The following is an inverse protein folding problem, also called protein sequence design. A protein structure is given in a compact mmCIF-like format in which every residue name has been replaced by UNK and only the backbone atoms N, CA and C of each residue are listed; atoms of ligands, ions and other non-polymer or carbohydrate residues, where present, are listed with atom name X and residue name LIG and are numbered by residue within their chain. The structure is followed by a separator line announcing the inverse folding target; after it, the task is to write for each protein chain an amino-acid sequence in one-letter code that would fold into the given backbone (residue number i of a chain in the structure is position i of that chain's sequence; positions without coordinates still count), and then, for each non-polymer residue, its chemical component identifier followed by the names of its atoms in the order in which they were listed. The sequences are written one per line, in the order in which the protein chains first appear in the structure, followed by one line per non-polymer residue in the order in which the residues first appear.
data_IF_005828610597
#
_entry.id   IF_005828610597
#
_cell.length_a   1.000
_cell.length_b   1.000
_cell.length_c   1.000
_cell.angle_alpha   90.00
_cell.angle_beta   90.00
_cell.angle_gamma   90.00
#
_symmetry.space_group_name_H-M   'P 1'
#
loop_
_entity.id
_entity.type
_entity.pdbx_description
1 polymer ?
#
# COMPACT_ATOMS: atom_id res chain seq x y z
N UNK A 1 -16.72 15.18 -12.53
CA UNK A 1 -15.97 15.67 -12.31
C UNK A 1 -15.40 14.97 -11.66
N UNK A 2 -13.70 15.23 -11.11
CA UNK A 2 -12.63 14.19 -10.39
C UNK A 2 -11.79 14.83 -9.35
N UNK A 3 -11.16 14.32 -8.45
CA UNK A 3 -10.59 15.07 -7.48
C UNK A 3 -9.15 13.89 -7.09
N UNK A 4 -8.10 14.03 -7.18
CA UNK A 4 -6.69 13.35 -6.39
C UNK A 4 -6.46 13.72 -5.30
N UNK A 5 -6.75 12.75 -3.71
CA UNK A 5 -6.24 13.05 -2.94
C UNK A 5 -4.87 12.88 -3.13
N UNK A 6 -3.67 13.25 -2.64
CA UNK A 6 -1.95 13.39 -2.44
C UNK A 6 -1.56 12.95 -1.15
N UNK A 7 -0.70 12.28 -1.15
CA UNK A 7 0.19 12.50 0.09
C UNK A 7 -0.58 11.18 1.18
N UNK A 8 -1.19 10.38 0.97
CA UNK A 8 -2.34 9.05 2.09
C UNK A 8 -0.91 8.67 2.03
N UNK A 9 -0.78 8.13 3.45
CA UNK A 9 0.14 6.98 4.01
C UNK A 9 -0.66 5.31 3.44
N UNK A 10 0.30 4.36 3.24
CA UNK A 10 -0.38 2.99 3.10
C UNK A 10 -0.25 2.42 4.28
N UNK A 11 -1.44 1.71 4.23
CA UNK A 11 -2.16 0.68 5.25
C UNK A 11 -2.83 1.53 6.35
N UNK A 12 -2.78 2.88 6.10
CA UNK A 12 -3.80 3.26 6.42
C UNK A 12 -5.87 3.83 6.38
N UNK A 13 -6.50 3.25 6.68
CA UNK A 13 -7.94 3.97 6.02
C UNK A 13 -8.56 4.86 6.41
N UNK A 14 -8.87 5.89 5.48
CA UNK A 14 -9.16 6.99 5.61
C UNK A 14 -10.75 7.08 5.27
N UNK A 15 -11.67 7.85 5.24
CA UNK A 15 -13.14 8.15 5.09
C UNK A 15 -13.10 9.25 4.25
N UNK A 16 -13.74 9.47 3.53
CA UNK A 16 -13.39 10.57 2.29
C UNK A 16 -14.93 10.92 2.12
N UNK A 17 -15.23 12.48 2.52
CA UNK A 17 -16.54 13.29 2.29
C UNK A 17 -16.72 14.33 0.90
N UNK A 18 -17.37 14.82 0.91
CA UNK A 18 -17.66 16.21 -0.35
C UNK A 18 -18.93 17.15 0.18
N UNK A 19 -18.52 18.12 0.58
CA UNK A 19 -19.70 19.21 0.31
C UNK A 19 -19.97 20.52 -0.65
N UNK A 20 -21.04 20.59 -1.54
CA UNK A 20 -20.71 21.58 -2.72
C UNK A 20 -20.91 22.85 -1.76
N UNK A 21 -20.28 23.95 -2.28
CA UNK A 21 -20.41 25.72 -1.61
C UNK A 21 -21.21 26.26 -3.17
N UNK A 22 -21.60 27.16 -2.36
CA UNK A 22 -22.02 28.45 -3.35
C UNK A 22 -22.30 29.90 -2.46
N UNK A 23 -22.91 30.78 -2.46
CA UNK A 23 -22.17 32.06 -1.87
C UNK A 23 -23.44 32.07 -0.37
N UNK A 24 -24.75 31.19 -0.21
CA UNK A 24 -24.99 31.03 0.92
C UNK A 24 -24.07 30.01 2.09
N UNK A 25 -23.04 29.27 1.48
CA UNK A 25 -22.45 28.30 2.04
C UNK A 25 -22.54 26.84 2.08
N UNK A 26 -22.11 25.74 2.95
CA UNK A 26 -21.69 24.55 2.49
C UNK A 26 -22.64 24.13 2.47
N UNK A 27 -23.42 22.94 1.67
CA UNK A 27 -24.73 22.18 1.86
C UNK A 27 -23.94 20.51 3.04
N UNK A 28 -25.07 19.72 3.05
CA UNK A 28 -24.47 18.69 3.76
C UNK A 28 -23.19 17.80 3.14
N UNK A 29 -22.36 17.34 3.98
CA UNK A 29 -21.40 16.44 3.30
C UNK A 29 -21.97 14.65 2.77
N UNK A 30 -21.81 14.57 1.81
CA UNK A 30 -21.98 13.10 0.86
C UNK A 30 -20.76 12.07 1.23
N UNK A 31 -20.70 10.97 1.89
CA UNK A 31 -19.45 10.11 1.89
C UNK A 31 -19.32 9.47 0.75
N UNK A 32 -17.55 9.22 0.31
CA UNK A 32 -17.50 8.61 -0.59
C UNK A 32 -18.02 7.18 -0.24
N UNK A 33 -18.08 6.71 -1.60
CA UNK A 33 -18.36 4.93 -1.30
C UNK A 33 -17.14 4.60 -2.57
N UNK A 34 -16.64 3.64 -2.41
CA UNK A 34 -16.62 2.67 -1.56
C UNK A 34 -15.83 3.33 -0.18
N UNK A 35 -15.83 2.37 1.09
CA UNK A 35 -16.14 3.28 2.57
C UNK A 35 -15.38 2.02 3.74
N UNK A 36 -14.48 2.29 4.29
CA UNK A 36 -13.36 3.07 4.20
C UNK A 36 -12.22 2.66 2.70
N UNK A 37 -11.16 3.40 2.78
CA UNK A 37 -10.45 3.03 1.58
C UNK A 37 -9.05 3.16 2.02
N UNK A 38 -8.77 2.18 2.25
CA UNK A 38 -6.59 1.79 2.21
C UNK A 38 -6.11 1.85 1.20
N UNK A 39 -5.23 2.85 1.09
CA UNK A 39 -3.86 3.00 0.23
C UNK A 39 -3.21 1.62 0.21
N UNK A 40 -2.58 1.46 -0.50
CA UNK A 40 -1.86 0.53 -0.99
C UNK A 40 -1.00 0.58 -2.10
N UNK A 41 -0.01 0.17 -1.95
CA UNK A 41 1.21 -0.52 -3.11
C UNK A 41 2.20 -1.70 -3.07
N UNK A 42 2.67 -2.19 -3.91
CA UNK A 42 3.44 -3.21 -3.59
C UNK A 42 4.42 -2.81 -2.89
N UNK A 43 5.08 -4.23 -1.92
CA UNK A 43 6.56 -4.07 -1.17
C UNK A 43 7.43 -3.55 -1.50
N UNK A 44 8.35 -3.24 -1.29
CA UNK A 44 9.99 -3.21 -1.58
C UNK A 44 10.20 -4.55 -1.68
N UNK A 45 11.82 -3.94 -2.44
CA UNK A 45 12.86 -5.25 -2.03
C UNK A 45 12.94 -6.00 -1.64
N UNK A 46 12.96 -7.26 -1.04
CA UNK A 46 13.10 -8.41 0.05
C UNK A 46 14.90 -7.45 0.23
N UNK A 47 15.45 -7.84 1.29
CA UNK A 47 16.37 -7.10 1.77
C UNK A 47 17.70 -8.44 2.14
N UNK A 48 18.92 -8.12 2.02
CA UNK A 48 19.81 -9.04 2.66
C UNK A 48 19.81 -10.25 2.12
N UNK A 49 19.90 -10.03 0.70
CA UNK A 49 19.59 -11.31 -0.49
C UNK A 49 21.26 -12.08 -0.36
N UNK A 50 21.00 -13.40 0.08
CA UNK A 50 22.38 -14.12 0.34
C UNK A 50 22.34 -15.67 -0.86
N UNK A 51 23.57 -16.18 -1.29
CA UNK A 51 23.30 -17.29 -2.00
C UNK A 51 24.62 -17.96 -1.23
N UNK A 52 24.48 -19.63 -1.45
CA UNK A 52 25.74 -20.55 -0.48
C UNK A 52 26.36 -21.30 -1.47
N UNK A 53 26.72 -22.16 -1.61
CA UNK A 53 27.00 -23.05 -2.64
C UNK A 53 26.75 -23.90 -1.77
N UNK A 54 26.06 -25.26 -1.26
CA UNK A 54 25.74 -26.71 -0.53
C UNK A 54 26.14 -27.79 -1.84
N UNK A 55 26.10 -28.21 -2.67
CA UNK A 55 26.66 -28.82 -3.26
C UNK A 55 27.18 -28.37 -4.88
N UNK A 56 28.30 -29.69 -5.42
CA UNK A 56 27.72 -29.31 -6.91
C UNK A 56 26.72 -28.96 -7.94
N UNK A 57 25.73 -29.40 -7.07
CA UNK A 57 24.08 -29.41 -7.96
C UNK A 57 22.93 -28.40 -7.13
N UNK A 58 23.45 -28.27 -6.30
CA UNK A 58 22.88 -27.52 -5.04
C UNK A 58 23.37 -26.09 -4.40
N UNK A 59 21.85 -25.01 -4.24
CA UNK A 59 22.48 -23.07 -4.21
C UNK A 59 21.60 -23.43 -2.39
N UNK A 60 21.89 -22.78 -1.86
CA UNK A 60 20.98 -22.00 -0.64
C UNK A 60 20.69 -20.79 -1.09
N UNK A 61 19.25 -19.90 -0.73
CA UNK A 61 19.19 -18.67 -0.68
C UNK A 61 18.70 -18.07 0.53
N UNK A 62 19.18 -16.97 1.13
CA UNK A 62 18.39 -16.45 2.14
C UNK A 62 18.24 -14.94 1.69
N UNK A 63 17.10 -14.26 2.50
CA UNK A 63 16.23 -13.10 2.80
C UNK A 63 15.55 -12.80 3.79
N UNK A 64 15.58 -11.21 3.83
CA UNK A 64 15.13 -11.15 4.56
C UNK A 64 13.77 -10.05 4.24
N UNK A 65 12.60 -9.91 4.82
CA UNK A 65 11.54 -9.38 4.88
C UNK A 65 11.73 -7.76 4.05
N UNK A 66 11.27 -7.16 2.96
CA UNK A 66 10.95 -6.00 2.60
C UNK A 66 11.19 -4.97 3.70
N UNK A 67 12.17 -3.52 3.92
CA UNK A 67 12.05 -2.47 4.69
C UNK A 67 10.12 -2.01 4.65
N UNK A 68 9.20 -1.83 3.37
CA UNK A 68 8.17 -1.53 3.76
C UNK A 68 7.03 -2.93 2.83
N UNK A 69 6.03 -3.62 3.30
CA UNK A 69 5.28 -4.08 2.69
C UNK A 69 4.35 -3.32 2.00
N UNK A 70 4.21 -2.23 1.91
CA UNK A 70 3.62 -1.27 0.90
C UNK A 70 2.13 -1.10 1.67
N UNK A 71 1.60 -1.64 2.93
CA UNK A 71 0.18 -1.22 3.93
C UNK A 71 -0.85 -2.81 3.52
N UNK A 72 -0.08 -3.61 2.91
CA UNK A 72 -0.64 -5.00 2.82
C UNK A 72 0.18 -6.28 3.59
N UNK A 73 -0.39 -7.01 4.15
CA UNK A 73 0.53 -8.38 4.32
C UNK A 73 1.56 -9.51 2.84
N UNK A 74 2.62 -9.57 3.17
CA UNK A 74 3.55 -10.16 2.45
C UNK A 74 2.99 -12.06 2.64
N UNK A 75 1.94 -12.20 1.69
CA UNK A 75 1.68 -13.76 1.35
C UNK A 75 2.72 -15.00 0.30
N UNK A 76 3.61 -14.41 -0.28
CA UNK A 76 4.45 -14.81 -1.55
C UNK A 76 5.61 -14.17 -1.59
N UNK A 77 7.14 -14.97 -1.96
CA UNK A 77 8.36 -14.50 -2.49
C UNK A 77 8.36 -15.95 -3.68
N UNK A 78 8.72 -14.93 -4.68
CA UNK A 78 9.32 -15.71 -5.82
C UNK A 78 10.80 -16.00 -5.95
N UNK A 79 11.43 -16.78 -6.14
CA UNK A 79 12.67 -17.20 -6.43
C UNK A 79 12.59 -18.25 -7.82
#
# INVERSE_FOLDING_TARGET
MKYQIKSLNNGVSYFVRVRGRNSNGYGYAALGSPSPMTPVRAPTLPTSVSMFPLSGSRIRMAWQAPASNGGSRITKYSV
#
